data_IF_881986409001
#
_entry.id   IF_881986409001
#
_cell.length_a   1.000
_cell.length_b   1.000
_cell.length_c   1.000
_cell.angle_alpha   90.00
_cell.angle_beta   90.00
_cell.angle_gamma   90.00
#
_symmetry.space_group_name_H-M   'P 1'
#
loop_
_entity.id
_entity.type
_entity.pdbx_description
1 polymer ?
#
# COMPACT_ATOMS: atom_id res chain seq x y z
N UNK A 1 -6.95 7.35 -4.92
CA UNK A 1 -7.58 7.13 -3.92
C UNK A 1 -9.27 7.56 -3.64
N UNK A 2 -9.83 6.85 -3.17
CA UNK A 2 -10.81 7.27 -2.26
C UNK A 2 -10.88 8.11 -1.23
N UNK A 3 -11.35 9.17 -0.98
CA UNK A 3 -10.71 10.07 0.08
C UNK A 3 -12.54 10.72 0.62
N UNK A 4 -12.31 10.72 1.94
CA UNK A 4 -13.71 11.63 3.18
C UNK A 4 -13.01 12.88 3.46
N UNK A 5 -13.56 13.88 3.40
CA UNK A 5 -13.39 14.94 3.98
C UNK A 5 -14.10 15.43 5.07
N UNK A 6 -14.15 15.87 5.96
CA UNK A 6 -14.84 16.55 6.93
C UNK A 6 -16.25 16.12 7.54
N UNK A 7 -15.97 15.09 8.35
CA UNK A 7 -14.94 13.96 8.81
C UNK A 7 -14.64 13.26 8.14
N UNK A 8 -12.62 13.05 7.98
CA UNK A 8 -12.19 11.64 7.09
C UNK A 8 -12.51 10.95 7.55
N UNK A 9 -13.05 10.25 7.58
CA UNK A 9 -13.83 8.75 8.21
C UNK A 9 -12.90 7.55 7.89
N UNK A 10 -11.83 7.72 7.21
CA UNK A 10 -10.78 6.78 6.49
C UNK A 10 -9.50 6.77 7.51
N UNK A 11 -9.55 7.83 8.19
CA UNK A 11 -8.39 8.18 8.68
C UNK A 11 -8.35 7.95 10.43
N UNK A 12 -9.41 7.47 10.85
CA UNK A 12 -9.69 6.89 12.25
C UNK A 12 -8.69 6.19 12.66
N UNK A 13 -7.77 6.47 14.06
CA UNK A 13 -6.82 6.22 14.55
C UNK A 13 -6.71 4.93 14.98
N UNK A 14 -5.67 4.17 14.40
CA UNK A 14 -6.01 2.59 14.85
C UNK A 14 -5.12 2.37 15.92
N UNK A 15 -3.79 3.57 16.54
CA UNK A 15 -2.90 2.98 17.16
C UNK A 15 -3.00 3.46 18.72
N UNK A 16 -4.12 4.60 18.88
CA UNK A 16 -4.73 5.10 19.90
C UNK A 16 -5.61 4.43 20.03
N UNK A 17 -6.24 4.61 21.82
CA UNK A 17 -7.05 4.22 22.68
C UNK A 17 -8.55 5.00 21.85
N UNK A 18 -8.47 6.04 21.92
CA UNK A 18 -9.74 6.94 21.74
C UNK A 18 -10.11 6.61 19.84
N UNK A 19 -9.24 6.27 19.01
CA UNK A 19 -9.72 5.97 17.42
C UNK A 19 -9.84 4.31 17.63
N UNK A 20 -9.71 3.48 18.42
CA UNK A 20 -10.08 1.93 18.91
C UNK A 20 -10.96 2.25 19.47
N UNK A 21 -11.61 2.76 20.35
CA UNK A 21 -13.15 2.92 20.95
C UNK A 21 -13.84 3.28 19.54
N UNK A 22 -13.87 3.83 19.02
CA UNK A 22 -14.53 4.75 17.79
C UNK A 22 -14.92 3.45 16.57
N UNK A 23 -13.81 2.95 16.39
CA UNK A 23 -13.52 1.42 15.65
C UNK A 23 -14.69 0.18 16.34
N UNK A 24 -14.27 0.08 17.60
CA UNK A 24 -15.48 -0.54 18.53
C UNK A 24 -16.81 -0.40 17.88
N UNK A 25 -17.16 0.92 17.50
CA UNK A 25 -18.78 1.13 17.56
C UNK A 25 -19.22 0.57 16.32
N UNK A 26 -18.48 0.30 15.42
CA UNK A 26 -18.57 0.22 13.98
C UNK A 26 -18.85 -1.54 14.30
N UNK A 27 -19.88 -2.07 14.71
CA UNK A 27 -20.48 -3.93 14.94
C UNK A 27 -21.29 -4.32 13.94
N UNK A 28 -21.24 -5.61 13.73
CA UNK A 28 -21.89 -6.56 12.89
C UNK A 28 -23.33 -6.38 13.68
N UNK A 29 -24.27 -6.78 12.78
CA UNK A 29 -25.28 -7.16 13.31
C UNK A 29 -25.87 -8.40 14.14
N UNK A 30 -26.54 -8.93 15.21
CA UNK A 30 -26.88 -9.99 15.45
C UNK A 30 -26.82 -11.20 14.22
N UNK A 31 -26.01 -12.09 14.79
CA UNK A 31 -25.74 -13.23 13.54
C UNK A 31 -24.66 -13.31 12.74
N UNK A 32 -24.11 -12.15 12.76
CA UNK A 32 -23.17 -11.50 11.58
C UNK A 32 -21.81 -11.33 12.40
N UNK A 33 -20.65 -11.39 11.57
CA UNK A 33 -19.58 -10.88 11.88
C UNK A 33 -18.92 -10.12 10.96
N UNK A 34 -18.25 -9.05 11.47
CA UNK A 34 -17.34 -7.79 10.84
C UNK A 34 -16.28 -8.89 10.04
N UNK A 35 -15.65 -8.82 8.71
CA UNK A 35 -14.79 -9.49 7.80
C UNK A 35 -13.86 -8.27 7.17
N UNK A 36 -13.00 -7.96 7.81
CA UNK A 36 -12.08 -7.19 7.15
C UNK A 36 -10.85 -7.92 6.84
N UNK A 37 -10.73 -7.25 5.13
CA UNK A 37 -9.99 -7.96 4.31
C UNK A 37 -9.23 -7.09 3.67
N UNK A 38 -7.67 -6.71 3.63
CA UNK A 38 -6.61 -5.77 3.49
C UNK A 38 -5.22 -6.25 2.97
N UNK A 39 -5.31 -5.94 1.25
CA UNK A 39 -4.05 -5.83 0.70
C UNK A 39 -2.59 -5.85 1.57
N UNK A 40 -1.70 -7.13 1.32
CA UNK A 40 -0.71 -7.00 2.11
C UNK A 40 0.69 -6.20 1.22
N UNK A 41 0.93 -5.06 1.92
CA UNK A 41 2.12 -4.12 1.01
C UNK A 41 2.13 -3.87 -0.28
N UNK A 42 0.52 -3.53 -1.21
CA UNK A 42 0.01 -3.55 -2.21
C UNK A 42 0.82 -2.27 -2.65
N UNK A 43 1.42 -1.50 -2.22
CA UNK A 43 2.06 -0.87 -2.92
C UNK A 43 4.10 -0.91 -3.12
N UNK A 44 4.45 -1.50 -2.41
CA UNK A 44 5.45 -2.18 -2.52
C UNK A 44 5.40 -3.23 -4.02
N UNK A 45 4.45 -4.12 -3.67
CA UNK A 45 4.24 -5.00 -5.11
C UNK A 45 4.13 -4.34 -6.45
N UNK A 46 3.12 -3.67 -6.21
CA UNK A 46 3.28 -2.30 -7.29
C UNK A 46 4.61 -1.27 -8.04
N UNK A 47 5.32 -1.38 -7.10
CA UNK A 47 6.52 -1.10 -7.08
C UNK A 47 7.49 -1.89 -8.18
N UNK A 48 7.24 -3.47 -7.44
CA UNK A 48 8.42 -4.76 -7.94
C UNK A 48 7.78 -4.57 -9.41
N UNK A 49 6.47 -4.52 -9.79
CA UNK A 49 5.85 -4.62 -11.22
C UNK A 49 6.49 -3.70 -11.68
N UNK A 50 6.52 -2.61 -11.53
CA UNK A 50 6.93 -1.43 -12.47
C UNK A 50 8.33 -1.07 -12.56
N UNK A 51 8.94 -1.85 -11.76
CA UNK A 51 10.51 -1.28 -11.56
C UNK A 51 10.72 -2.54 -12.24
N UNK A 52 10.34 -3.89 -12.38
CA UNK A 52 10.90 -4.85 -12.59
C UNK A 52 12.16 -5.03 -11.75
N UNK A 53 12.57 -4.82 -10.56
CA UNK A 53 13.85 -5.44 -9.79
C UNK A 53 13.88 -6.49 -9.19
N UNK A 54 14.87 -6.61 -9.62
CA UNK A 54 15.10 -8.44 -9.57
C UNK A 54 15.35 -8.56 -7.61
N UNK A 55 15.87 -7.91 -7.61
CA UNK A 55 15.60 -7.92 -5.75
C UNK A 55 14.29 -7.77 -4.80
N UNK A 56 13.49 -7.34 -5.44
CA UNK A 56 11.87 -6.81 -5.16
C UNK A 56 11.85 -8.45 -5.15
N UNK A 57 11.41 -8.97 -6.90
CA UNK A 57 11.14 -9.53 -7.22
C UNK A 57 11.52 -11.12 -6.21
N UNK A 58 12.57 -11.02 -6.03
CA UNK A 58 12.85 -12.17 -5.78
C UNK A 58 12.55 -12.25 -4.27
N UNK A 59 12.72 -11.29 -3.71
CA UNK A 59 12.22 -11.30 -2.15
C UNK A 59 10.72 -11.25 -2.08
N UNK A 60 9.76 -11.38 -3.10
CA UNK A 60 8.56 -11.51 -2.82
C UNK A 60 8.16 -13.02 -3.26
N UNK A 61 8.74 -13.25 -4.34
CA UNK A 61 8.93 -14.73 -4.23
C UNK A 61 9.25 -15.62 -3.27
N UNK A 62 10.40 -15.21 -2.45
CA UNK A 62 10.51 -16.22 -1.61
C UNK A 62 9.79 -15.95 -0.07
N UNK A 63 8.62 -14.99 -0.45
CA UNK A 63 7.76 -14.65 0.90
C UNK A 63 8.80 -13.82 2.22
N UNK A 64 9.77 -12.99 1.21
CA UNK A 64 10.92 -12.52 2.51
C UNK A 64 10.11 -11.15 3.14
N UNK A 65 10.03 -10.94 4.30
CA UNK A 65 9.82 -9.32 4.96
C UNK A 65 10.69 -8.53 4.67
N UNK A 66 10.33 -7.64 3.37
CA UNK A 66 11.27 -6.74 2.57
C UNK A 66 11.30 -5.59 3.60
N UNK A 67 10.96 -5.12 4.87
CA UNK A 67 11.06 -4.27 5.97
C UNK A 67 12.36 -5.01 6.64
N UNK A 68 12.34 -6.08 6.72
CA UNK A 68 13.12 -6.93 8.25
C UNK A 68 14.53 -6.98 7.38
N UNK A 69 14.47 -6.98 5.91
CA UNK A 69 15.22 -6.91 4.91
C UNK A 69 16.39 -5.78 4.46
N UNK A 70 15.25 -4.56 4.51
CA UNK A 70 15.83 -3.19 4.56
C UNK A 70 16.71 -3.16 5.80
N UNK A 71 16.20 -3.50 7.43
CA UNK A 71 16.43 -3.14 8.59
C UNK A 71 17.58 -3.59 8.54
N UNK A 72 17.84 -5.20 8.49
CA UNK A 72 19.40 -5.73 8.47
C UNK A 72 20.17 -5.00 7.68
N UNK A 73 20.24 -4.75 6.75
CA UNK A 73 21.09 -3.77 5.70
C UNK A 73 21.10 -2.59 6.24
N UNK A 74 20.22 -2.14 6.36
CA UNK A 74 20.44 -0.17 6.60
C UNK A 74 20.85 -0.19 8.44
N UNK A 75 20.87 -1.69 9.44
CA UNK A 75 21.65 -0.68 10.61
C UNK A 75 22.87 -2.47 10.52
N UNK A 76 23.10 -2.75 9.75
CA UNK A 76 24.44 -3.49 9.27
C UNK A 76 23.88 -5.03 10.28
N UNK A 77 23.01 -5.34 10.79
CA UNK A 77 22.56 -6.52 11.93
C UNK A 77 22.20 -7.83 10.44
N UNK A 78 22.23 -9.15 11.31
CA UNK A 78 21.28 -10.10 10.64
C UNK A 78 19.60 -9.76 10.95
N UNK A 79 19.18 -10.45 9.77
CA UNK A 79 17.72 -10.21 9.63
C UNK A 79 16.89 -10.98 11.04
N UNK A 80 17.01 -12.32 11.62
CA UNK A 80 16.99 -12.40 12.38
C UNK A 80 17.37 -11.92 14.02
N UNK A 81 18.08 -10.84 14.09
CA UNK A 81 18.32 -9.70 15.18
C UNK A 81 17.62 -8.77 14.76
N UNK A 82 16.56 -8.31 14.43
CA UNK A 82 15.96 -6.95 13.98
C UNK A 82 14.79 -6.92 14.67
N UNK A 83 15.09 -6.16 15.70
CA UNK A 83 13.88 -5.81 16.10
C UNK A 83 12.46 -4.90 15.80
N UNK A 84 11.38 -4.71 16.43
CA UNK A 84 10.25 -4.50 16.16
C UNK A 84 10.66 -3.22 15.85
N UNK A 85 11.24 -2.17 16.48
CA UNK A 85 11.64 -0.83 16.33
C UNK A 85 12.12 -0.76 15.09
N UNK A 86 13.77 -1.04 14.53
CA UNK A 86 14.10 -1.22 13.48
C UNK A 86 13.63 -1.59 12.36
N UNK A 87 12.64 -2.54 12.33
CA UNK A 87 11.57 -2.71 11.27
C UNK A 87 10.79 -1.92 10.93
N UNK A 88 10.27 -0.96 11.96
CA UNK A 88 8.84 -0.08 12.00
C UNK A 88 9.86 1.22 11.27
N UNK A 89 11.59 1.66 11.96
CA UNK A 89 12.21 2.29 10.66
C UNK A 89 11.98 1.90 9.12
N UNK A 90 12.52 1.00 9.50
CA UNK A 90 12.88 0.27 8.02
C UNK A 90 11.21 0.59 6.89
N UNK A 91 10.34 -0.03 7.56
CA UNK A 91 9.27 0.78 6.87
C UNK A 91 9.32 1.72 6.38
N UNK A 92 9.17 2.78 7.61
CA UNK A 92 9.36 4.25 7.13
C UNK A 92 10.43 4.52 5.42
N UNK A 93 12.01 3.73 6.08
CA UNK A 93 12.61 4.03 5.17
C UNK A 93 11.54 4.18 3.75
N UNK A 94 11.40 2.58 3.23
CA UNK A 94 11.41 1.61 1.97
C UNK A 94 10.02 2.68 1.85
N UNK A 95 8.70 3.12 2.65
CA UNK A 95 7.69 3.64 1.89
C UNK A 95 8.04 5.55 1.46
N UNK A 96 9.20 5.88 2.56
CA UNK A 96 9.44 6.89 2.15
C UNK A 96 10.78 7.26 0.56
N UNK A 97 11.38 6.25 0.39
CA UNK A 97 11.97 6.26 -0.69
C UNK A 97 11.08 5.94 -2.01
N UNK A 98 10.13 5.26 -1.90
CA UNK A 98 9.54 4.97 -3.10
C UNK A 98 8.40 6.08 -3.47
N UNK A 99 8.33 6.89 -2.37
CA UNK A 99 7.49 8.25 -2.67
C UNK A 99 8.29 9.35 -3.23
N UNK A 100 9.96 9.15 -3.28
CA UNK A 100 10.76 9.91 -3.64
C UNK A 100 11.16 11.27 -2.55
N UNK A 101 11.26 10.60 -1.16
CA UNK A 101 11.85 11.52 -0.39
C UNK A 101 13.12 11.56 -0.22
N UNK A 102 13.54 13.02 0.08
CA UNK A 102 14.44 13.57 0.25
C UNK A 102 15.19 13.12 1.37
N UNK A 103 16.81 13.09 1.59
CA UNK A 103 17.52 12.71 2.96
C UNK A 103 16.97 13.56 4.03
N UNK A 104 16.97 15.05 3.54
CA UNK A 104 16.46 15.85 4.25
C UNK A 104 14.86 15.41 4.99
N UNK A 105 14.29 15.31 4.23
CA UNK A 105 12.39 14.75 4.44
C UNK A 105 12.83 13.27 5.48
N UNK A 106 13.91 12.04 5.11
CA UNK A 106 14.28 10.85 6.03
C UNK A 106 14.88 10.91 7.42
N UNK A 107 15.94 12.23 7.07
CA UNK A 107 16.40 12.62 8.36
C UNK A 107 15.80 13.31 9.59
N UNK A 108 14.57 14.08 9.17
CA UNK A 108 13.41 14.58 10.12
C UNK A 108 12.28 13.49 10.37
N UNK A 109 12.06 12.72 9.46
CA UNK A 109 11.30 11.55 10.08
C UNK A 109 11.55 10.58 11.10
N UNK A 110 13.10 10.29 10.74
CA UNK A 110 13.84 9.68 11.54
C UNK A 110 14.20 10.03 13.35
N UNK A 111 14.47 10.72 12.75
CA UNK A 111 15.04 12.08 13.73
C UNK A 111 16.94 11.33 14.00
N UNK A 112 17.63 11.88 12.48
CA UNK A 112 18.54 11.33 12.52
C UNK A 112 19.76 12.35 11.89
N UNK A 113 20.37 12.56 11.84
CA UNK A 113 21.46 13.40 10.60
C UNK A 113 21.37 13.26 9.33
N UNK A 114 21.29 14.26 8.35
CA UNK A 114 21.12 14.11 7.26
C UNK A 114 22.66 13.47 6.45
N UNK A 115 23.50 13.30 7.17
CA UNK A 115 24.34 11.96 6.29
C UNK A 115 23.75 11.00 5.95
N UNK A 116 23.41 10.84 7.56
CA UNK A 116 22.62 9.12 8.04
C UNK A 116 21.85 8.62 7.00
N UNK A 117 20.84 10.16 6.79
CA UNK A 117 19.85 9.39 6.02
C UNK A 117 20.19 9.48 4.74
N UNK A 118 21.40 10.00 4.05
CA UNK A 118 22.15 10.18 3.00
C UNK A 118 22.20 8.53 2.47
N UNK A 119 23.32 7.64 3.58
CA UNK A 119 23.61 6.53 3.23
C UNK A 119 22.79 5.84 3.55
N UNK A 120 21.37 5.58 4.28
CA UNK A 120 20.50 4.63 3.88
C UNK A 120 19.72 5.08 2.57
N UNK A 121 19.71 5.96 1.53
CA UNK A 121 19.00 6.30 0.95
C UNK A 121 19.96 5.56 -0.57
N UNK A 122 21.44 5.78 0.01
CA UNK A 122 22.52 5.11 -1.43
C UNK A 122 22.71 3.49 -0.84
N UNK A 123 22.71 2.66 0.31
CA UNK A 123 21.97 1.32 0.19
C UNK A 123 21.11 0.87 -0.39
N UNK A 124 19.76 1.53 0.31
CA UNK A 124 18.66 1.05 -0.33
C UNK A 124 18.37 1.24 -1.96
N UNK A 125 18.77 1.94 -2.74
CA UNK A 125 19.00 1.97 -4.39
C UNK A 125 20.29 1.07 -4.91
N UNK A 126 21.03 1.08 -3.94
CA UNK A 126 22.34 0.25 -4.35
C UNK A 126 21.88 -1.81 -4.16
N UNK A 127 20.64 -1.57 -3.23
CA UNK A 127 20.12 -2.95 -3.01
C UNK A 127 19.15 -3.47 -4.66
N UNK A 128 18.27 -2.03 -4.30
CA UNK A 128 17.52 -2.00 -5.59
C UNK A 128 17.54 -0.95 -6.39
N UNK A 129 18.50 -1.45 -7.61
CA UNK A 129 18.45 -0.28 -8.23
C UNK A 129 17.55 -0.03 -10.02
N UNK A 130 16.45 -1.38 -9.61
CA UNK A 130 16.17 -1.16 -11.04
C UNK A 130 14.57 0.14 -10.43
N UNK A 131 14.43 0.63 -9.30
CA UNK A 131 13.39 1.18 -8.14
C UNK A 131 13.75 2.45 -8.74
N UNK A 132 15.25 2.84 -8.39
CA UNK A 132 15.91 4.18 -8.55
C UNK A 132 15.78 4.24 -10.40
N UNK A 133 15.92 3.32 -11.37
CA UNK A 133 15.73 2.98 -12.53
C UNK A 133 14.42 4.00 -13.30
N UNK A 134 13.20 2.98 -12.47
CA UNK A 134 12.08 3.27 -12.56
C UNK A 134 11.80 4.57 -12.15
N UNK A 135 11.99 5.11 -11.54
CA UNK A 135 11.97 6.53 -10.91
C UNK A 135 12.24 7.34 -11.86
N UNK A 136 13.66 7.43 -12.45
CA UNK A 136 14.30 8.34 -13.30
C UNK A 136 13.87 8.12 -14.47
N UNK A 137 13.48 7.10 -14.86
CA UNK A 137 12.94 7.09 -16.28
C UNK A 137 11.27 7.56 -16.65
N UNK A 138 10.61 7.46 -15.05
CA UNK A 138 9.22 8.07 -14.94
C UNK A 138 9.19 9.52 -14.68
N UNK A 139 10.45 10.23 -14.44
CA UNK A 139 10.39 12.04 -14.64
C UNK A 139 10.64 12.05 -15.88
N UNK A 140 11.65 11.61 -16.59
CA UNK A 140 11.50 12.04 -17.87
C UNK A 140 10.96 11.36 -18.99
N UNK A 141 10.11 10.46 -18.72
CA UNK A 141 8.48 10.12 -19.58
C UNK A 141 7.46 10.89 -19.10
N UNK A 142 7.13 11.87 -17.63
CA UNK A 142 6.57 12.56 -18.01
C UNK A 142 7.01 14.15 -18.13
N UNK A 143 8.13 14.46 -17.95
CA UNK A 143 8.62 15.63 -19.05
C UNK A 143 8.20 15.34 -20.15
N UNK A 144 8.77 15.09 -20.86
CA UNK A 144 8.27 14.56 -22.60
C UNK A 144 6.53 14.46 -22.95
N UNK A 145 5.81 13.82 -22.15
CA UNK A 145 4.34 13.53 -22.26
C UNK A 145 3.72 14.34 -21.49
N UNK A 146 3.82 15.06 -20.61
CA UNK A 146 2.89 16.05 -19.92
C UNK A 146 2.03 14.43 -18.80
N UNK A 147 2.13 13.96 -18.89
CA UNK A 147 1.36 12.60 -18.13
C UNK A 147 2.31 11.27 -17.40
N UNK A 148 1.76 10.95 -16.62
CA UNK A 148 1.58 9.16 -15.87
C UNK A 148 0.40 8.47 -16.17
N UNK A 149 0.85 7.09 -15.96
CA UNK A 149 -0.34 6.48 -16.42
C UNK A 149 0.03 5.08 -14.94
N UNK A 150 -1.87 4.92 -14.62
CA UNK A 150 -1.64 3.03 -13.57
C UNK A 150 -0.99 2.18 -15.20
N UNK A 151 -0.76 0.95 -14.59
CA UNK A 151 -1.05 0.01 -15.24
C UNK A 151 -2.03 -0.55 -16.21
N UNK A 152 -3.19 -0.14 -15.46
CA UNK A 152 -4.56 -0.07 -16.15
C UNK A 152 -4.54 0.99 -17.21
N UNK A 153 -3.81 1.76 -17.69
CA UNK A 153 -3.64 2.85 -18.41
C UNK A 153 -4.37 4.16 -17.97
N UNK A 154 -4.94 3.85 -17.24
CA UNK A 154 -5.93 5.66 -16.83
C UNK A 154 -4.30 7.05 -16.36
N UNK A 155 -4.69 7.94 -16.82
CA UNK A 155 -3.59 8.93 -17.10
C UNK A 155 -3.89 9.94 -15.76
N UNK A 156 -2.69 10.62 -15.62
CA UNK A 156 -2.92 11.44 -14.54
C UNK A 156 -1.78 12.93 -15.20
N UNK A 157 -2.57 13.67 -15.85
CA UNK A 157 -1.98 14.55 -16.62
C UNK A 157 -0.86 15.69 -15.32
N UNK A 158 0.21 15.93 -15.75
CA UNK A 158 0.81 17.29 -14.64
C UNK A 158 1.55 18.06 -15.40
N UNK A 159 0.48 19.42 -15.43
CA UNK A 159 1.30 20.20 -16.07
C UNK A 159 1.96 21.20 -15.83
N UNK A 160 2.35 20.56 -14.18
CA UNK A 160 3.72 21.47 -13.84
C UNK A 160 4.94 21.23 -13.40
N UNK A 161 5.02 19.62 -14.88
CA UNK A 161 6.18 19.30 -14.69
C UNK A 161 7.26 19.69 -14.96
N UNK A 162 6.82 21.21 -16.20
CA UNK A 162 7.99 22.12 -16.28
C UNK A 162 8.11 22.95 -15.97
N UNK A 163 7.13 23.35 -14.51
CA UNK A 163 7.50 24.45 -13.97
C UNK A 163 8.66 25.47 -13.70
N UNK A 164 9.07 26.32 -14.16
CA UNK A 164 10.05 27.35 -13.90
C UNK A 164 10.43 27.28 -12.63
N UNK A 165 9.36 27.57 -11.32
CA UNK A 165 8.94 27.64 -10.25
C UNK A 165 9.63 26.02 -9.62
N UNK A 166 10.61 26.08 -9.04
CA UNK A 166 11.26 24.51 -8.59
C UNK A 166 10.66 24.02 -7.71
N UNK A 167 9.69 24.66 -6.48
CA UNK A 167 8.73 24.03 -5.87
C UNK A 167 7.53 23.37 -6.27
N UNK A 168 7.13 23.90 -7.60
CA UNK A 168 6.11 23.03 -8.12
C UNK A 168 6.56 22.04 -9.18
N UNK A 169 7.74 22.36 -9.94
CA UNK A 169 8.35 21.12 -10.59
C UNK A 169 8.49 19.83 -9.98
N UNK A 170 9.48 19.84 -8.22
CA UNK A 170 9.75 19.24 -7.39
C UNK A 170 8.31 18.56 -6.96
N UNK A 171 7.41 18.67 -6.87
CA UNK A 171 6.09 18.22 -6.12
C UNK A 171 5.52 17.28 -7.15
N UNK A 172 5.52 17.72 -8.72
CA UNK A 172 5.19 17.19 -9.70
C UNK A 172 6.33 16.24 -9.90
N UNK A 173 7.38 16.46 -10.46
CA UNK A 173 8.07 14.95 -9.86
C UNK A 173 8.04 14.07 -9.36
N UNK A 174 7.31 14.09 -8.27
CA UNK A 174 7.40 13.37 -7.30
C UNK A 174 5.66 12.82 -7.37
N UNK A 175 4.79 13.78 -7.51
CA UNK A 175 3.61 13.47 -7.83
C UNK A 175 3.54 11.84 -9.14
N UNK A 176 4.57 11.97 -10.12
CA UNK A 176 4.52 11.22 -11.64
C UNK A 176 5.15 10.36 -10.64
N UNK A 177 5.57 9.97 -9.94
CA UNK A 177 6.64 8.81 -9.14
C UNK A 177 5.21 8.02 -8.88
N UNK A 178 4.56 8.90 -7.59
CA UNK A 178 3.82 8.23 -6.97
C UNK A 178 2.22 7.70 -7.54
N UNK A 179 2.26 8.61 -8.93
CA UNK A 179 0.35 8.58 -8.92
C UNK A 179 0.10 6.97 -10.13
N UNK A 180 1.23 6.16 -10.41
CA UNK A 180 1.53 5.10 -11.45
C UNK A 180 0.96 4.25 -10.04
N UNK A 181 2.09 4.00 -9.11
CA UNK A 181 1.71 3.13 -7.86
C UNK A 181 0.67 3.11 -7.32
N UNK A 182 -0.24 4.40 -6.72
CA UNK A 182 -0.80 4.72 -6.09
C UNK A 182 -2.34 4.88 -7.14
N UNK A 183 -2.27 5.32 -7.89
CA UNK A 183 -3.39 5.00 -8.92
C UNK A 183 -3.42 3.65 -9.35
N UNK A 184 -3.02 2.66 -9.45
CA UNK A 184 -2.96 1.29 -9.88
C UNK A 184 -3.40 0.55 -8.67
N UNK A 185 -2.71 0.97 -7.19
CA UNK A 185 -3.32 0.28 -6.26
C UNK A 185 -4.80 0.67 -6.21
N UNK A 186 -5.62 2.17 -6.61
CA UNK A 186 -6.83 2.11 -6.43
C UNK A 186 -7.76 1.78 -7.71
N UNK A 187 -6.79 1.38 -8.81
CA UNK A 187 -7.79 0.45 -9.85
C UNK A 187 -7.98 -0.97 -9.64
N UNK A 188 -6.70 -1.33 -8.58
CA UNK A 188 -6.78 -2.83 -8.43
C UNK A 188 -8.27 -3.44 -7.16
N UNK A 189 -8.36 -2.67 -6.04
CA UNK A 189 -9.27 -2.70 -5.46
C UNK A 189 -10.67 -2.10 -5.84
N UNK A 190 -11.03 -0.95 -6.54
CA UNK A 190 -11.66 -0.72 -7.12
C UNK A 190 -12.66 -1.91 -7.98
N UNK A 191 -11.27 -3.08 -8.72
CA UNK A 191 -11.62 -4.24 -9.69
C UNK A 191 -12.44 -5.25 -9.10
N UNK A 192 -11.70 -5.27 -7.88
CA UNK A 192 -11.65 -6.10 -6.93
C UNK A 192 -12.97 -6.33 -6.20
N UNK A 193 -13.40 -4.60 -5.74
CA UNK A 193 -14.50 -4.69 -5.55
C UNK A 193 -16.30 -4.73 -6.68
N UNK A 194 -15.93 -4.84 -8.10
CA UNK A 194 -17.00 -4.59 -8.48
C UNK A 194 -16.92 -6.33 -8.80
N UNK A 195 -15.60 -6.80 -9.37
CA UNK A 195 -15.81 -8.41 -9.30
C UNK A 195 -16.65 -9.46 -8.12
N UNK A 196 -16.29 -8.58 -6.78
CA UNK A 196 -16.48 -9.40 -5.67
C UNK A 196 -18.48 -9.24 -5.47
N UNK A 197 -18.72 -7.57 -5.85
CA UNK A 197 -20.20 -7.47 -5.68
C UNK A 197 -20.69 -8.57 -6.69
N UNK A 198 -20.11 -9.22 -7.83
CA UNK A 198 -21.19 -9.76 -8.84
C UNK A 198 -20.66 -11.54 -7.76
N UNK A 199 -19.41 -11.82 -7.60
CA UNK A 199 -19.27 -13.23 -7.09
C UNK A 199 -20.26 -13.42 -5.30
N UNK A 200 -20.59 -12.15 -4.80
CA UNK A 200 -21.18 -12.03 -3.57
C UNK A 200 -23.60 -12.39 -4.46
N UNK A 201 -23.37 -11.63 -4.88
CA UNK A 201 -24.42 -12.20 -6.01
C UNK A 201 -24.83 -13.58 -5.99
N UNK A 202 -23.75 -13.68 -7.19
CA UNK A 202 -24.17 -15.58 -7.36
C UNK A 202 -23.64 -16.32 -6.21
N UNK A 203 -22.75 -15.78 -5.25
CA UNK A 203 -23.30 -17.01 -4.34
C UNK A 203 -24.47 -17.52 -3.80
N UNK A 204 -25.30 -16.23 -3.44
CA UNK A 204 -26.50 -16.24 -2.70
C UNK A 204 -26.20 -16.40 -1.09
N UNK A 205 -24.82 -16.12 -0.97
CA UNK A 205 -24.38 -16.09 0.60
C UNK A 205 -24.66 -14.60 1.26
N UNK A 206 -25.52 -14.77 2.92
CA UNK A 206 -25.49 -13.48 3.21
C UNK A 206 -24.39 -12.49 3.37
N UNK A 207 -23.68 -12.21 2.77
CA UNK A 207 -22.53 -11.18 2.67
C UNK A 207 -22.76 -9.74 2.44
N UNK A 208 -22.43 -8.52 3.16
CA UNK A 208 -22.47 -7.36 2.16
C UNK A 208 -21.20 -6.45 3.02
N UNK A 209 -20.83 -5.89 1.68
CA UNK A 209 -19.72 -5.19 1.32
C UNK A 209 -20.06 -3.54 2.27
N UNK A 210 -19.51 -2.93 2.95
CA UNK A 210 -20.26 -2.08 3.74
C UNK A 210 -19.19 -0.89 3.86
N UNK A 211 -17.81 -0.87 3.48
CA UNK A 211 -16.57 0.29 3.71
C UNK A 211 -15.24 -0.39 2.59
N UNK A 212 -14.97 0.81 2.10
CA UNK A 212 -13.89 0.69 1.53
C UNK A 212 -13.03 1.57 2.27
N UNK A 213 -12.23 0.97 2.82
CA UNK A 213 -10.73 2.15 3.56
C UNK A 213 -9.73 1.88 3.72
N UNK A 214 -8.68 2.66 2.69
CA UNK A 214 -7.49 2.37 1.77
C UNK A 214 -7.21 1.37 0.85
N UNK A 215 -6.87 -0.18 1.58
CA UNK A 215 -6.65 -0.84 0.78
C UNK A 215 -7.12 -1.93 1.34
N UNK A 216 -8.26 -1.73 2.73
CA UNK A 216 -8.83 -2.67 3.07
C UNK A 216 -10.18 -2.43 2.50
N UNK A 217 -10.97 -3.54 2.13
CA UNK A 217 -12.48 -3.95 2.34
C UNK A 217 -13.07 -4.67 3.45
N UNK A 218 -13.62 -4.10 3.99
CA UNK A 218 -14.70 -4.14 5.03
C UNK A 218 -15.83 -4.67 5.18
N UNK A 219 -16.57 -6.14 4.81
CA UNK A 219 -17.78 -6.72 5.18
C UNK A 219 -18.68 -7.23 6.36
N UNK A 220 -19.98 -7.41 6.01
CA UNK A 220 -20.75 -7.75 7.09
C UNK A 220 -20.85 -9.42 6.28
N UNK A 221 -20.73 -10.50 8.15
CA UNK A 221 -21.21 -11.88 7.06
C UNK A 221 -21.67 -12.73 7.95
N UNK A 222 -22.81 -13.71 7.49
CA UNK A 222 -23.52 -14.34 8.48
C UNK A 222 -22.37 -15.02 9.43
N UNK A 223 -22.17 -15.40 10.72
CA UNK A 223 -21.57 -16.15 11.21
C UNK A 223 -21.51 -17.58 10.58
N UNK A 224 -22.69 -18.19 10.29
CA UNK A 224 -22.57 -19.30 10.06
C UNK A 224 -21.59 -19.72 8.05
N UNK A 225 -21.25 -18.97 7.78
CA UNK A 225 -21.05 -19.21 6.71
C UNK A 225 -19.64 -17.95 6.10
N UNK A 226 -18.93 -17.59 7.17
CA UNK A 226 -17.49 -17.10 7.90
C UNK A 226 -16.38 -17.66 6.47
N UNK A 227 -16.20 -18.62 6.74
CA UNK A 227 -15.37 -19.50 5.98
C UNK A 227 -15.60 -19.37 4.65
N UNK A 228 -16.46 -19.34 4.01
CA UNK A 228 -16.94 -19.59 2.77
C UNK A 228 -17.17 -18.35 2.33
N UNK A 229 -17.49 -17.25 3.03
CA UNK A 229 -17.30 -15.99 2.75
C UNK A 229 -15.86 -15.34 2.54
N UNK A 230 -15.17 -15.54 3.27
CA UNK A 230 -13.78 -15.27 3.31
C UNK A 230 -12.96 -16.11 2.29
N UNK A 231 -13.14 -17.26 1.54
CA UNK A 231 -12.34 -17.59 0.16
C UNK A 231 -13.06 -17.03 -0.91
N UNK A 232 -14.27 -16.66 -0.53
CA UNK A 232 -14.54 -15.64 -2.08
C UNK A 232 -13.88 -14.76 -2.09
N UNK A 233 -13.99 -13.69 -1.10
CA UNK A 233 -13.69 -12.34 -1.09
C UNK A 233 -11.96 -12.35 -1.23
N UNK A 234 -11.40 -13.37 -0.50
CA UNK A 234 -9.60 -13.47 -0.87
C UNK A 234 -9.35 -13.63 -2.39
N UNK A 235 -10.23 -14.59 -2.80
CA UNK A 235 -10.09 -15.32 -3.98
C UNK A 235 -10.26 -13.93 -4.92
N UNK A 236 -11.37 -13.18 -4.59
CA UNK A 236 -11.48 -12.14 -5.72
C UNK A 236 -10.73 -10.94 -5.85
N UNK A 237 -10.25 -10.63 -4.63
CA UNK A 237 -9.25 -9.79 -4.18
C UNK A 237 -7.99 -9.86 -4.87
N UNK A 238 -7.64 -11.37 -4.61
CA UNK A 238 -6.18 -11.51 -5.25
C UNK A 238 -5.99 -11.78 -6.46
N UNK A 239 -7.20 -11.80 -7.15
CA UNK A 239 -7.10 -12.39 -8.48
C UNK A 239 -8.01 -11.07 -9.67
N UNK A 240 -7.79 -9.60 -8.51
CA UNK A 240 -7.83 -8.59 -9.27
C UNK A 240 -7.08 -7.90 -10.02
N UNK A 241 -5.93 -8.41 -9.99
CA UNK A 241 -5.08 -8.05 -11.31
C UNK A 241 -4.00 -9.33 -11.37
N UNK A 242 -3.15 -8.86 -11.95
CA UNK A 242 -2.20 -9.91 -12.39
C UNK A 242 -0.85 -9.07 -12.21
N UNK A 243 -0.31 -9.61 -11.63
CA UNK A 243 1.46 -8.42 -11.37
C UNK A 243 2.19 -9.47 -11.65
N UNK A 244 3.74 -9.04 -11.66
CA UNK A 244 4.74 -9.53 -11.64
C UNK A 244 5.28 -10.60 -9.98
N UNK A 245 4.55 -10.29 -9.25
CA UNK A 245 4.13 -10.73 -7.55
C UNK A 245 2.84 -11.07 -7.63
N UNK A 246 2.40 -12.10 -6.86
CA UNK A 246 1.35 -12.43 -6.29
C UNK A 246 0.83 -10.98 -5.17
N UNK A 247 -0.53 -11.17 -5.43
CA UNK A 247 -1.51 -10.08 -4.72
C UNK A 247 -1.33 -10.97 -3.52
N UNK A 248 -1.62 -10.60 -2.16
CA UNK A 248 -2.18 -11.50 -0.90
C UNK A 248 -2.71 -10.43 0.18
N UNK A 249 -3.95 -10.87 0.30
CA UNK A 249 -4.82 -10.73 1.27
C UNK A 249 -4.88 -10.90 2.71
N UNK A 250 -4.69 -10.00 3.75
CA UNK A 250 -4.86 -10.99 5.07
C UNK A 250 -6.28 -10.68 5.45
N UNK A 251 -6.67 -11.24 6.13
CA UNK A 251 -8.02 -11.30 6.66
C UNK A 251 -8.09 -11.70 7.93
N UNK A 252 -9.19 -10.85 8.88
CA UNK A 252 -8.94 -10.46 10.43
C UNK A 252 -10.71 -10.54 10.28
N UNK A 253 -11.28 -11.28 11.72
CA UNK A 253 -12.91 -11.55 11.79
C UNK A 253 -12.90 -11.12 13.27
N UNK A 254 -13.77 -10.44 13.53
CA UNK A 254 -14.85 -9.62 15.02
C UNK A 254 -16.01 -9.70 14.87
N UNK A 255 -16.27 -9.14 16.31
CA UNK A 255 -17.41 -8.94 16.20
C UNK A 255 -17.77 -7.69 16.16
N UNK A 256 -16.60 -6.52 16.13
CA UNK A 256 -16.92 -5.28 15.64
C UNK A 256 -15.21 -4.85 14.45
N UNK A 257 -15.19 -3.70 13.93
CA UNK A 257 -13.77 -3.20 13.52
C UNK A 257 -12.86 -3.35 13.85
N UNK A 258 -12.49 -3.20 15.20
CA UNK A 258 -11.29 -2.90 16.17
C UNK A 258 -11.02 -4.20 15.92
N UNK A 259 -12.00 -5.52 16.35
CA UNK A 259 -11.41 -6.93 16.52
C UNK A 259 -11.39 -7.70 15.25
N UNK A 260 -11.66 -6.97 13.76
CA UNK A 260 -11.44 -7.35 12.51
C UNK A 260 -9.96 -6.87 12.12
N UNK A 261 -9.65 -5.90 12.29
CA UNK A 261 -8.03 -5.55 12.26
C UNK A 261 -6.72 -5.82 12.26
#
# INVERSE_FOLDING_TARGET
RLSSSDPNLQNIPVRKEEGRRIRRAFIAAPGHKMLAADYSQIELRIMAHLSKDEGLLKAFAAGEDIHRATAAEVFGIEPNKVSSEQRRSAKAINFGLIYGMSAFGLARQLDIERRMAQQYIDLYFARYPGVKAYMDETRERAREQGYVETVFGRRLYLPEIKASNAVRRQYAERTAINAPMQGTAADIIKRAMIDLDRAIEKSKLDIHMIMQVHDELVFEVAESTVDQASDIIVNGMVNAAELAVPLIVDVGIGSNWDEAH
#
